data_IF_202752243988
#
_entry.id   IF_202752243988
#
_cell.length_a   1.000
_cell.length_b   1.000
_cell.length_c   1.000
_cell.angle_alpha   90.00
_cell.angle_beta   90.00
_cell.angle_gamma   90.00
#
_symmetry.space_group_name_H-M   'P 1'
#
loop_
_entity.id
_entity.type
_entity.pdbx_description
1 polymer ?
#
# COMPACT_ATOMS: atom_id res chain seq x y z
N UNK A 1 -22.88 4.76 4.35
CA UNK A 1 -21.86 3.81 4.35
C UNK A 1 -21.70 3.51 3.58
N UNK A 2 -20.58 3.90 2.84
CA UNK A 2 -19.26 3.64 1.71
C UNK A 2 -19.10 2.27 2.11
N UNK A 3 -19.27 0.94 1.77
CA UNK A 3 -19.40 -0.47 1.57
C UNK A 3 -17.92 -0.46 0.45
N UNK A 4 -17.93 0.59 -0.06
CA UNK A 4 -16.88 0.66 -1.05
C UNK A 4 -15.51 -0.64 -0.75
N UNK A 5 -15.18 -1.58 -1.65
CA UNK A 5 -14.06 -1.88 -1.70
C UNK A 5 -12.86 -1.57 -1.69
N UNK A 6 -11.27 -1.42 -1.00
CA UNK A 6 -10.38 -1.17 -1.48
C UNK A 6 -9.63 -1.82 -1.52
N UNK A 7 -8.36 -1.48 -2.43
CA UNK A 7 -7.12 -2.37 -3.05
C UNK A 7 -5.84 -2.41 -2.31
N UNK A 8 -4.99 -2.77 -1.40
CA UNK A 8 -3.60 -2.47 -0.95
C UNK A 8 -2.59 -1.91 -2.17
N UNK A 9 -2.07 -1.05 -2.05
CA UNK A 9 -1.11 -0.66 -3.33
C UNK A 9 -0.02 -0.13 -2.91
N UNK A 10 1.40 -0.48 -3.28
CA UNK A 10 3.00 -0.50 -3.10
C UNK A 10 3.59 0.75 -4.69
N UNK A 11 4.00 1.30 -4.21
CA UNK A 11 4.39 2.21 -4.70
C UNK A 11 6.16 1.82 -4.82
N UNK A 12 7.12 2.20 -5.83
CA UNK A 12 8.47 1.86 -6.46
C UNK A 12 9.40 2.28 -4.91
N UNK A 13 8.90 3.11 -4.10
CA UNK A 13 9.53 3.29 -2.87
C UNK A 13 9.75 2.68 -1.49
N UNK A 14 8.32 1.31 -1.52
CA UNK A 14 8.17 0.58 -1.12
C UNK A 14 6.92 0.74 0.46
N UNK A 15 6.44 2.17 -0.30
CA UNK A 15 5.37 2.65 0.67
C UNK A 15 3.93 2.03 0.52
N UNK A 16 3.15 1.60 1.13
CA UNK A 16 1.67 1.28 1.36
C UNK A 16 0.79 2.40 1.31
N UNK A 17 -0.14 2.34 0.58
CA UNK A 17 -1.55 3.02 0.51
C UNK A 17 -2.71 1.71 0.28
N UNK A 18 -3.80 2.45 0.69
CA UNK A 18 -5.43 1.85 -0.13
C UNK A 18 -5.68 2.67 -1.41
N UNK A 19 -6.15 2.23 -2.06
CA UNK A 19 -6.84 2.57 -3.26
C UNK A 19 -8.23 1.92 -3.52
N UNK A 20 -9.35 2.55 -4.12
CA UNK A 20 -10.65 2.24 -3.83
C UNK A 20 -10.69 1.36 -5.95
N UNK A 21 -11.02 0.35 -5.40
CA UNK A 21 -11.35 -0.51 -6.44
C UNK A 21 -12.00 -0.14 -7.69
N UNK A 22 -13.07 0.77 -7.26
CA UNK A 22 -13.56 1.68 -8.76
C UNK A 22 -13.27 2.34 -9.19
N UNK A 23 -11.70 2.98 -8.98
CA UNK A 23 -11.26 4.27 -9.83
C UNK A 23 -10.22 2.96 -10.24
N UNK A 24 -9.30 4.05 -11.38
CA UNK A 24 -8.72 3.27 -12.05
C UNK A 24 -7.09 2.94 -11.47
N UNK A 25 -6.30 2.72 -12.22
CA UNK A 25 -5.28 2.55 -11.74
C UNK A 25 -4.47 4.06 -11.59
N UNK A 26 -3.28 4.04 -10.68
CA UNK A 26 -2.95 5.23 -10.56
C UNK A 26 -1.34 5.22 -11.21
N UNK A 27 -0.49 5.87 -12.06
CA UNK A 27 0.82 5.71 -12.38
C UNK A 27 1.41 5.52 -11.36
N UNK A 28 2.96 4.44 -10.95
CA UNK A 28 3.72 4.42 -10.19
C UNK A 28 2.96 3.61 -8.89
N UNK A 29 1.95 3.32 -8.70
CA UNK A 29 1.46 2.53 -7.89
C UNK A 29 1.05 1.39 -8.40
N UNK A 30 0.87 0.30 -8.02
CA UNK A 30 0.86 -1.43 -8.43
C UNK A 30 0.12 -2.12 -7.20
N UNK A 31 -1.04 -2.70 -7.14
CA UNK A 31 -1.56 -3.78 -6.48
C UNK A 31 -0.76 -4.84 -5.71
N UNK A 32 -1.67 -4.93 -4.56
CA UNK A 32 -0.83 -6.14 -3.66
C UNK A 32 -1.21 -7.51 -3.80
N UNK A 33 -2.27 -7.42 -4.37
CA UNK A 33 -3.82 -8.34 -4.11
C UNK A 33 -4.05 -8.74 -3.61
N UNK A 34 -4.18 -7.79 -2.28
CA UNK A 34 -5.15 -7.51 -0.90
C UNK A 34 -6.23 -6.57 -1.27
N UNK A 35 -7.54 -6.95 -1.17
CA UNK A 35 -8.98 -6.28 -1.39
C UNK A 35 -9.90 -6.36 -0.37
N UNK A 36 -10.14 -5.34 -0.17
CA UNK A 36 -10.87 -5.28 1.34
C UNK A 36 -12.17 -4.23 1.79
N UNK A 37 -12.61 -4.09 3.09
CA UNK A 37 -13.05 -3.48 3.10
C UNK A 37 -11.82 -1.85 3.58
N UNK A 38 -12.14 -0.39 4.18
CA UNK A 38 -10.82 0.39 4.45
C UNK A 38 -10.34 0.21 5.51
N UNK A 39 -10.67 -0.86 6.87
CA UNK A 39 -10.01 -1.21 7.61
C UNK A 39 -9.08 -2.46 8.00
N UNK A 40 -9.85 -3.22 6.82
CA UNK A 40 -9.33 -4.90 6.75
C UNK A 40 -7.96 -4.38 5.86
N UNK A 41 -7.92 -3.34 4.53
CA UNK A 41 -7.05 -3.08 4.25
C UNK A 41 -6.00 -2.81 5.06
N UNK A 42 -6.28 -1.40 5.98
CA UNK A 42 -5.53 -0.85 6.86
C UNK A 42 -4.48 -1.62 7.82
N UNK A 43 -5.45 -2.28 8.56
CA UNK A 43 -4.85 -3.60 9.84
C UNK A 43 -3.46 -4.53 8.68
N UNK A 44 -4.45 -4.74 7.09
CA UNK A 44 -3.02 -5.74 6.49
C UNK A 44 -1.82 -5.06 6.39
N UNK A 45 -2.15 -3.14 6.06
CA UNK A 45 -0.97 -2.78 6.14
C UNK A 45 -0.10 -2.85 7.40
N UNK A 46 -0.51 -2.41 8.26
CA UNK A 46 0.00 -2.19 9.62
C UNK A 46 1.02 -3.71 9.84
N UNK A 47 0.48 -5.18 9.52
CA UNK A 47 0.83 -5.79 9.85
C UNK A 47 2.26 -6.06 8.98
N UNK A 48 2.32 -5.50 7.15
CA UNK A 48 3.20 -6.09 6.36
C UNK A 48 4.43 -4.93 6.46
N UNK A 49 3.53 -3.39 7.00
CA UNK A 49 4.75 -2.57 7.07
C UNK A 49 5.21 -2.05 8.21
N UNK A 50 6.54 -3.46 8.87
CA UNK A 50 7.18 -3.40 9.56
C UNK A 50 8.02 -2.29 9.84
N UNK A 51 8.95 -1.74 8.16
CA UNK A 51 9.89 -0.89 8.61
C UNK A 51 9.61 0.73 7.47
N UNK A 52 9.44 1.50 8.35
CA UNK A 52 8.54 2.45 8.13
C UNK A 52 9.65 3.31 6.85
N UNK A 53 11.10 3.15 6.92
CA UNK A 53 11.99 4.28 6.51
C UNK A 53 11.96 3.66 4.86
N UNK A 54 12.04 4.52 3.83
CA UNK A 54 11.81 4.39 2.33
C UNK A 54 13.07 3.78 1.47
N UNK A 55 13.38 3.36 0.86
CA UNK A 55 13.70 1.97 -0.39
C UNK A 55 14.87 2.63 -0.37
N UNK A 56 15.15 3.66 -0.54
CA UNK A 56 16.01 4.83 -1.11
C UNK A 56 17.25 5.45 0.08
N UNK A 57 16.31 5.52 1.35
CA UNK A 57 16.92 5.71 2.65
C UNK A 57 17.89 4.18 3.04
N UNK A 58 17.01 3.41 2.95
CA UNK A 58 17.84 1.73 3.29
C UNK A 58 18.66 1.47 2.41
N UNK A 59 19.03 1.60 1.07
CA UNK A 59 19.69 1.40 0.17
C UNK A 59 21.22 2.52 0.78
N UNK A 60 20.65 3.61 1.14
CA UNK A 60 22.12 4.54 1.38
C UNK A 60 22.63 4.05 2.73
N UNK A 61 21.66 3.58 3.50
CA UNK A 61 22.23 3.36 4.95
C UNK A 61 23.27 1.62 4.80
N UNK A 62 22.80 0.89 4.13
CA UNK A 62 23.57 -0.06 3.39
C UNK A 62 24.92 -0.53 2.91
N UNK A 63 25.02 0.79 2.37
CA UNK A 63 26.56 0.99 1.54
C UNK A 63 28.25 1.47 2.89
#
# INVERSE_FOLDING_TARGET
MDDAAHRVVVNDEEQYSIWPTHLPDVPGWHGTGFVGSQQECLDHIEEIWTDLRPRSVRAHLAR
#
